data_IF_021824996810
#
_entry.id   IF_021824996810
#
_cell.length_a   1.000
_cell.length_b   1.000
_cell.length_c   1.000
_cell.angle_alpha   90.00
_cell.angle_beta   90.00
_cell.angle_gamma   90.00
#
_symmetry.space_group_name_H-M   'P 1'
#
loop_
_entity.id
_entity.type
_entity.pdbx_description
1 polymer ?
#
# COMPACT_ATOMS: atom_id res chain seq x y z
N UNK A 1 -16.20 -2.75 -11.60
CA UNK A 1 -16.26 -2.14 -10.61
C UNK A 1 -17.10 -2.08 -9.79
N UNK A 2 -17.51 -0.43 -10.38
CA UNK A 2 -18.24 0.33 -9.94
C UNK A 2 -19.85 -0.36 -10.32
N UNK A 3 -20.42 -0.65 -11.14
CA UNK A 3 -21.94 -1.24 -11.14
C UNK A 3 -21.68 -2.69 -10.10
N UNK A 4 -20.87 -3.25 -9.94
CA UNK A 4 -20.62 -4.29 -8.74
C UNK A 4 -20.65 -3.73 -7.50
N UNK A 5 -20.23 -2.72 -7.26
CA UNK A 5 -20.48 -2.06 -5.95
C UNK A 5 -21.85 -2.38 -5.71
N UNK A 6 -22.14 -1.10 -7.21
CA UNK A 6 -23.86 -0.97 -6.90
C UNK A 6 -25.03 -2.20 -6.19
N UNK A 7 -24.62 -2.93 -7.19
CA UNK A 7 -25.46 -4.36 -7.17
C UNK A 7 -25.34 -4.75 -6.07
N UNK A 8 -24.34 -4.82 -5.42
CA UNK A 8 -23.95 -5.39 -3.96
C UNK A 8 -24.82 -4.62 -3.11
N UNK A 9 -25.31 -3.14 -3.16
CA UNK A 9 -25.93 -2.29 -2.09
C UNK A 9 -25.35 -2.12 -0.85
N UNK A 10 -23.74 -2.06 -1.25
CA UNK A 10 -22.79 -1.86 0.03
C UNK A 10 -22.24 -0.52 -0.20
N UNK A 11 -21.64 0.15 0.91
CA UNK A 11 -20.59 1.17 0.71
C UNK A 11 -19.72 0.64 0.47
N UNK A 12 -18.65 1.04 -0.51
CA UNK A 12 -17.64 0.66 -1.21
C UNK A 12 -16.78 1.48 -1.90
N UNK A 13 -15.19 1.62 -1.73
CA UNK A 13 -14.48 2.57 -2.44
C UNK A 13 -13.66 1.68 -4.05
N UNK A 14 -13.53 2.16 -4.67
CA UNK A 14 -12.53 1.98 -5.51
C UNK A 14 -10.95 2.53 -5.48
N UNK A 15 -9.89 1.57 -5.68
CA UNK A 15 -8.51 1.85 -5.28
C UNK A 15 -7.90 1.22 -6.58
N UNK A 16 -7.49 2.09 -7.30
CA UNK A 16 -6.55 1.60 -8.51
C UNK A 16 -4.91 1.88 -8.40
N UNK A 17 -4.70 0.67 -8.35
CA UNK A 17 -3.19 0.51 -9.00
C UNK A 17 -3.12 -0.36 -10.55
N UNK A 18 -2.80 1.05 -11.31
CA UNK A 18 -2.33 0.65 -13.25
C UNK A 18 -1.31 1.38 -13.35
N UNK A 19 -1.00 0.85 -14.46
CA UNK A 19 0.34 1.32 -15.17
C UNK A 19 -0.54 2.45 -16.03
N UNK A 20 0.53 3.59 -15.98
CA UNK A 20 -0.12 4.90 -16.48
C UNK A 20 -0.12 4.99 -17.61
N UNK A 21 -0.46 4.46 -19.17
CA UNK A 21 -0.89 4.43 -20.00
C UNK A 21 -1.92 5.27 -20.38
N UNK A 22 -1.94 6.32 -20.94
CA UNK A 22 -2.84 7.72 -21.31
C UNK A 22 -4.49 6.95 -21.70
N UNK A 23 -4.30 5.76 -22.79
CA UNK A 23 -5.91 5.80 -22.70
C UNK A 23 -6.59 4.82 -21.49
N UNK A 24 -6.17 4.55 -20.89
CA UNK A 24 -6.24 3.62 -19.31
C UNK A 24 -6.51 4.27 -18.21
N UNK A 25 -5.55 5.31 -18.35
CA UNK A 25 -6.17 6.46 -17.38
C UNK A 25 -7.30 7.46 -17.81
N UNK A 26 -7.50 7.78 -19.03
CA UNK A 26 -8.42 8.38 -19.05
C UNK A 26 -9.97 7.67 -19.20
N UNK A 27 -9.73 6.31 -19.32
CA UNK A 27 -10.96 5.57 -19.63
C UNK A 27 -11.29 5.36 -17.61
N UNK A 28 -10.56 5.58 -16.45
CA UNK A 28 -10.83 5.50 -15.39
C UNK A 28 -11.47 6.57 -15.20
N UNK A 29 -11.62 7.99 -15.28
CA UNK A 29 -12.07 8.98 -15.33
C UNK A 29 -13.38 9.00 -16.11
N UNK A 30 -14.04 8.27 -16.44
CA UNK A 30 -15.42 8.22 -17.09
C UNK A 30 -16.49 8.66 -16.18
N UNK A 31 -17.12 9.78 -16.60
CA UNK A 31 -18.31 10.05 -15.59
C UNK A 31 -19.19 9.39 -14.92
N UNK A 32 -19.61 7.71 -16.08
CA UNK A 32 -20.33 7.26 -15.58
C UNK A 32 -19.99 6.23 -14.61
N UNK A 33 -19.20 5.56 -15.07
CA UNK A 33 -19.12 4.17 -14.85
C UNK A 33 -17.42 4.13 -13.84
N UNK A 34 -16.98 5.79 -14.02
CA UNK A 34 -15.20 5.46 -13.67
C UNK A 34 -15.20 5.69 -11.91
N UNK A 35 -14.05 6.11 -11.61
CA UNK A 35 -13.23 7.03 -10.89
C UNK A 35 -14.19 8.16 -9.66
N UNK A 36 -14.60 7.98 -8.41
CA UNK A 36 -15.06 9.17 -8.02
C UNK A 36 -14.49 9.84 -6.94
N UNK A 37 -14.54 11.27 -6.53
CA UNK A 37 -13.78 11.69 -5.76
C UNK A 37 -13.84 11.00 -4.13
N UNK A 38 -14.55 10.36 -3.94
CA UNK A 38 -14.44 9.02 -2.78
C UNK A 38 -13.60 8.27 -3.28
N UNK A 39 -13.11 7.55 -4.07
CA UNK A 39 -11.95 6.33 -4.58
C UNK A 39 -10.75 6.97 -4.40
N UNK A 40 -10.06 6.10 -4.92
CA UNK A 40 -8.68 6.64 -4.78
C UNK A 40 -7.53 6.38 -5.85
N UNK A 41 -6.63 6.89 -6.76
CA UNK A 41 -5.54 6.67 -7.43
C UNK A 41 -4.59 5.97 -6.62
N UNK A 42 -4.12 4.88 -6.48
CA UNK A 42 -2.54 4.22 -5.68
C UNK A 42 -1.45 4.82 -6.85
N UNK A 43 -0.28 5.68 -5.87
CA UNK A 43 0.82 5.90 -6.59
C UNK A 43 1.82 5.23 -5.34
N UNK A 44 2.89 4.86 -6.21
CA UNK A 44 4.25 3.89 -5.61
C UNK A 44 5.06 4.50 -5.57
N UNK A 45 5.69 4.50 -4.67
CA UNK A 45 7.14 5.28 -3.82
C UNK A 45 8.17 3.56 -4.10
N UNK A 46 9.10 4.44 -4.52
CA UNK A 46 10.20 3.13 -5.16
C UNK A 46 11.36 3.30 -3.66
N UNK A 47 11.97 1.87 -3.55
CA UNK A 47 13.07 1.51 -2.36
C UNK A 47 14.19 2.34 -2.91
N UNK A 48 14.48 2.81 -3.73
CA UNK A 48 15.06 3.78 -4.16
C UNK A 48 15.37 5.24 -4.35
N UNK A 49 14.40 5.77 -3.55
CA UNK A 49 13.77 7.03 -3.16
C UNK A 49 13.96 7.93 -4.53
N UNK A 50 13.94 7.26 -5.42
CA UNK A 50 13.10 7.62 -7.21
C UNK A 50 11.69 7.84 -7.41
N UNK A 51 11.60 8.79 -8.07
CA UNK A 51 10.46 9.09 -8.30
C UNK A 51 10.34 9.07 -9.72
N UNK A 52 9.45 8.02 -10.20
CA UNK A 52 8.71 7.56 -11.84
C UNK A 52 7.56 8.77 -12.06
N UNK A 53 8.32 8.99 -13.58
CA UNK A 53 7.90 10.23 -13.94
C UNK A 53 6.52 10.03 -14.41
N UNK A 54 6.10 8.10 -14.66
CA UNK A 54 4.71 7.89 -15.03
C UNK A 54 3.96 7.86 -13.99
N UNK A 55 4.51 7.32 -12.82
CA UNK A 55 3.35 7.97 -11.24
C UNK A 55 3.11 9.45 -11.17
N UNK A 56 4.32 10.51 -11.63
CA UNK A 56 3.53 11.76 -11.33
C UNK A 56 2.13 12.21 -12.39
N UNK A 57 2.36 11.90 -13.53
CA UNK A 57 1.64 11.83 -14.00
C UNK A 57 0.30 11.22 -14.19
N UNK A 58 0.54 9.81 -13.55
CA UNK A 58 -0.93 9.35 -12.57
C UNK A 58 -1.45 9.82 -11.74
N UNK A 59 -0.97 11.06 -10.65
CA UNK A 59 -1.14 11.84 -9.66
C UNK A 59 -1.56 12.94 -10.23
N UNK A 60 -0.85 13.54 -11.22
CA UNK A 60 -1.37 14.70 -11.73
C UNK A 60 -3.26 14.42 -12.25
N UNK A 61 -3.13 13.48 -12.91
CA UNK A 61 -4.27 13.73 -14.06
C UNK A 61 -5.70 13.16 -12.41
N UNK A 62 -5.21 12.57 -11.65
CA UNK A 62 -5.90 11.93 -10.57
C UNK A 62 -6.52 13.50 -9.57
N UNK A 63 -5.49 13.89 -9.42
CA UNK A 63 -5.38 15.24 -8.55
C UNK A 63 -6.51 16.30 -9.57
N UNK A 64 -6.20 16.26 -10.79
CA UNK A 64 -7.15 17.20 -11.70
C UNK A 64 -8.70 16.78 -11.98
N UNK A 65 -8.61 15.53 -11.82
CA UNK A 65 -9.73 14.91 -11.74
C UNK A 65 -10.80 15.14 -10.16
N UNK A 66 -10.25 15.42 -8.93
CA UNK A 66 -10.33 15.48 -7.60
C UNK A 66 -10.43 13.95 -7.24
N UNK A 67 -9.78 13.32 -7.57
CA UNK A 67 -9.59 11.79 -7.13
C UNK A 67 -8.39 11.55 -6.04
N UNK A 68 -8.17 11.64 -5.01
CA UNK A 68 -7.15 11.60 -3.93
C UNK A 68 -6.37 10.56 -4.52
N UNK A 69 -5.08 10.47 -3.70
CA UNK A 69 -3.86 9.66 -4.00
C UNK A 69 -3.26 8.74 -2.58
N UNK A 70 -3.60 7.53 -2.82
CA UNK A 70 -2.94 6.64 -1.83
C UNK A 70 -2.04 6.23 -2.17
N UNK A 71 -0.94 6.48 -1.32
CA UNK A 71 0.32 6.43 -1.64
C UNK A 71 0.64 4.53 -1.01
N UNK A 72 1.19 3.84 -1.79
CA UNK A 72 1.77 2.85 -1.01
C UNK A 72 3.89 2.64 -1.23
N UNK A 73 4.24 1.76 -0.46
CA UNK A 73 5.58 1.66 -0.79
C UNK A 73 5.71 0.14 0.24
N UNK A 74 6.79 -0.26 -0.04
CA UNK A 74 6.77 -1.91 0.15
C UNK A 74 8.58 -1.50 0.52
N UNK A 75 9.85 -1.05 1.53
CA UNK A 75 10.63 -1.42 1.65
C UNK A 75 11.36 -2.82 1.42
N UNK A 76 12.54 -3.03 1.12
CA UNK A 76 12.93 -4.55 0.47
C UNK A 76 14.01 -4.75 1.56
N UNK A 77 14.11 -5.55 2.10
CA UNK A 77 15.29 -6.01 3.03
C UNK A 77 15.97 -7.23 2.11
N UNK A 78 17.15 -7.36 2.43
CA UNK A 78 18.45 -7.58 1.70
C UNK A 78 18.05 -7.05 -0.04
N UNK A 79 17.81 -5.58 -0.42
CA UNK A 79 17.65 -5.41 -1.54
C UNK A 79 18.22 -3.89 -1.22
N UNK A 80 17.86 -2.92 -1.76
CA UNK A 80 18.52 -0.95 -1.11
C UNK A 80 18.81 -0.72 0.23
N UNK A 81 18.17 -1.37 0.48
CA UNK A 81 17.93 -0.95 2.43
C UNK A 81 19.10 -2.01 3.66
N UNK A 82 19.43 -3.08 2.11
CA UNK A 82 20.33 -4.12 3.02
C UNK A 82 19.87 -5.01 4.28
N UNK A 83 19.45 -4.12 5.09
CA UNK A 83 19.52 -4.83 6.55
C UNK A 83 17.76 -3.90 7.24
N UNK A 84 17.30 -5.01 8.08
CA UNK A 84 15.86 -3.98 8.15
C UNK A 84 16.10 -2.89 8.49
N UNK A 85 16.94 -2.74 9.66
CA UNK A 85 16.98 -1.48 10.15
C UNK A 85 16.70 0.02 9.31
N UNK A 86 17.78 -0.26 7.54
CA UNK A 86 17.83 0.89 6.57
C UNK A 86 16.36 0.46 6.15
N UNK A 87 15.68 -0.87 6.25
CA UNK A 87 14.32 -0.96 5.57
C UNK A 87 13.73 0.30 6.18
N UNK A 88 13.63 0.01 7.67
CA UNK A 88 12.67 1.15 8.44
C UNK A 88 13.20 2.31 8.02
N UNK A 89 14.20 2.96 8.08
CA UNK A 89 14.50 4.07 7.62
C UNK A 89 13.79 4.80 5.97
N UNK A 90 14.04 3.82 5.13
CA UNK A 90 13.36 3.52 3.33
C UNK A 90 11.75 3.90 3.61
N UNK A 91 11.20 2.89 4.58
CA UNK A 91 9.76 2.92 4.56
C UNK A 91 9.16 4.29 5.05
N UNK A 92 10.08 5.05 5.99
CA UNK A 92 9.94 6.26 6.46
C UNK A 92 9.91 7.86 5.53
N UNK A 93 11.08 7.59 5.00
CA UNK A 93 11.15 8.30 3.98
C UNK A 93 10.45 8.21 2.82
N UNK A 94 10.07 7.27 2.25
CA UNK A 94 9.77 7.02 1.08
C UNK A 94 7.91 7.32 1.22
N UNK A 95 7.65 7.34 2.37
CA UNK A 95 6.10 8.00 2.73
C UNK A 95 5.80 9.54 3.28
N UNK A 96 6.88 9.84 3.92
CA UNK A 96 6.66 11.10 3.38
C UNK A 96 7.00 11.54 2.09
N UNK A 97 8.13 11.41 1.62
CA UNK A 97 8.51 11.19 0.07
C UNK A 97 6.54 11.37 -1.17
N UNK A 98 6.13 10.41 -0.90
CA UNK A 98 4.43 10.38 -1.42
C UNK A 98 3.62 10.86 -0.80
N UNK A 99 3.91 11.66 0.52
CA UNK A 99 3.09 13.17 0.79
C UNK A 99 3.90 14.48 -0.13
N UNK A 100 4.75 14.56 0.22
CA UNK A 100 5.81 15.81 -0.65
C UNK A 100 5.27 15.95 -1.89
N UNK A 101 5.49 14.93 -2.69
CA UNK A 101 5.87 14.89 -4.09
C UNK A 101 4.40 14.54 -4.83
N UNK A 102 4.04 13.47 -4.34
CA UNK A 102 2.39 13.02 -4.75
C UNK A 102 1.21 13.09 -4.04
N UNK A 103 1.70 13.91 -3.51
CA UNK A 103 -0.04 14.70 -2.59
C UNK A 103 -0.67 13.64 -1.72
N UNK A 104 0.02 12.20 -1.85
CA UNK A 104 -1.03 11.65 -0.83
C UNK A 104 -1.38 11.58 0.13
N UNK A 105 -2.67 11.44 0.54
CA UNK A 105 -3.63 11.76 1.43
C UNK A 105 -3.75 10.59 2.65
N UNK A 106 -3.21 9.28 1.85
CA UNK A 106 -2.78 8.21 2.94
C UNK A 106 -1.87 7.61 2.46
N UNK A 107 -1.21 6.53 2.93
CA UNK A 107 -0.32 5.75 2.47
C UNK A 107 0.29 4.46 3.40
N UNK A 108 0.10 3.52 2.58
CA UNK A 108 -0.20 2.02 2.68
C UNK A 108 1.92 1.78 3.28
N UNK A 109 2.55 1.69 4.18
CA UNK A 109 3.80 1.35 4.87
C UNK A 109 3.76 -0.38 4.90
N UNK A 110 4.83 -0.90 4.43
CA UNK A 110 4.69 -2.46 4.68
C UNK A 110 6.54 -3.01 4.61
N UNK A 111 6.85 -3.63 4.41
CA UNK A 111 7.68 -4.21 3.56
C UNK A 111 7.87 -5.63 3.94
N UNK A 112 8.84 -5.82 2.33
CA UNK A 112 9.18 -7.14 1.73
C UNK A 112 10.41 -7.70 1.81
N UNK A 113 10.55 -9.23 2.26
CA UNK A 113 12.05 -9.88 2.48
C UNK A 113 12.21 -10.68 0.93
N UNK A 114 13.22 -9.82 0.25
CA UNK A 114 13.03 -10.64 -1.13
C UNK A 114 13.62 -12.33 -1.29
N UNK A 115 13.98 -12.43 0.08
CA UNK A 115 14.36 -13.58 0.00
C UNK A 115 13.27 -14.94 -0.25
N UNK A 116 12.05 -14.80 0.13
CA UNK A 116 11.04 -15.81 0.67
C UNK A 116 9.76 -14.47 -0.04
N UNK A 117 9.61 -13.50 -0.38
CA UNK A 117 8.85 -13.10 -1.06
C UNK A 117 7.31 -13.16 -0.09
N UNK A 118 7.83 -12.41 1.32
CA UNK A 118 6.58 -12.89 2.30
C UNK A 118 6.56 -11.21 2.80
N UNK A 119 5.73 -11.62 3.68
CA UNK A 119 5.03 -9.35 4.81
C UNK A 119 4.91 -10.33 6.29
N UNK A 120 5.71 -11.26 6.46
CA UNK A 120 5.30 -11.90 7.69
C UNK A 120 6.25 -12.23 8.38
N UNK A 121 7.54 -11.87 7.96
CA UNK A 121 8.34 -12.83 9.00
C UNK A 121 8.60 -12.00 10.18
N UNK A 122 9.59 -12.39 11.14
CA UNK A 122 10.29 -11.15 11.88
C UNK A 122 10.46 -10.17 11.59
N UNK A 123 11.60 -9.75 10.59
CA UNK A 123 12.23 -8.69 10.39
C UNK A 123 11.25 -8.00 9.43
N UNK A 124 10.31 -8.29 8.75
CA UNK A 124 9.23 -7.40 7.86
C UNK A 124 8.12 -7.07 9.37
N UNK A 125 8.04 -7.89 10.38
CA UNK A 125 6.98 -7.40 11.11
C UNK A 125 7.55 -5.96 11.89
N UNK A 126 8.93 -6.29 12.18
CA UNK A 126 9.66 -5.18 12.67
C UNK A 126 9.65 -3.85 12.17
N UNK A 127 10.14 -4.12 11.14
CA UNK A 127 10.27 -2.69 10.09
C UNK A 127 8.65 -2.29 10.01
N UNK A 128 7.81 -2.44 9.61
CA UNK A 128 6.68 -2.15 9.02
C UNK A 128 6.46 -1.62 10.29
N UNK A 129 5.98 -2.24 11.50
CA UNK A 129 5.47 -1.61 12.78
C UNK A 129 6.47 -0.83 13.28
N UNK A 130 7.77 -0.56 13.01
CA UNK A 130 8.71 0.69 13.55
C UNK A 130 8.30 1.47 12.90
N UNK A 131 8.02 1.50 11.75
CA UNK A 131 7.86 2.67 10.45
C UNK A 131 6.64 3.33 10.95
N UNK A 132 5.23 2.92 10.98
CA UNK A 132 4.33 2.90 11.36
C UNK A 132 4.20 3.42 12.56
N UNK A 133 4.87 3.00 13.76
CA UNK A 133 4.81 4.17 14.75
C UNK A 133 5.69 5.01 15.00
N UNK A 134 6.60 5.20 13.93
CA UNK A 134 7.29 6.43 13.91
C UNK A 134 6.70 7.19 13.56
N UNK A 135 5.80 7.18 12.13
CA UNK A 135 5.02 8.02 11.59
C UNK A 135 3.55 8.38 12.16
N UNK A 136 3.13 7.34 12.61
CA UNK A 136 2.03 7.79 14.03
C UNK A 136 2.01 8.69 15.11
N UNK A 137 2.98 8.20 15.79
CA UNK A 137 3.73 9.10 16.91
C UNK A 137 4.31 10.50 16.69
N UNK A 138 5.14 10.82 15.40
CA UNK A 138 5.53 11.87 14.93
C UNK A 138 4.81 12.92 13.95
N UNK A 139 3.40 12.09 13.15
CA UNK A 139 3.13 13.05 12.30
C UNK A 139 1.55 13.15 12.16
N UNK A 140 0.55 13.30 11.75
CA UNK A 140 -1.14 13.62 11.64
C UNK A 140 -1.73 12.95 10.36
N UNK A 141 -0.37 12.01 9.90
CA UNK A 141 -0.68 11.52 8.90
C UNK A 141 -1.13 10.28 8.90
N UNK A 142 -2.63 9.76 8.20
CA UNK A 142 -3.23 8.48 8.01
C UNK A 142 -2.36 7.52 7.19
N UNK A 143 -1.61 6.54 7.96
CA UNK A 143 -0.90 5.33 7.62
C UNK A 143 -2.10 3.95 8.05
N UNK A 144 -1.60 3.25 6.89
CA UNK A 144 -2.60 2.11 6.24
C UNK A 144 -1.21 1.03 6.78
N UNK A 145 -1.43 -0.13 7.20
CA UNK A 145 -0.56 -0.88 7.84
C UNK A 145 -0.90 -2.48 6.28
N UNK A 146 -0.11 -2.35 5.66
CA UNK A 146 0.49 -4.04 4.68
C UNK A 146 1.35 -4.50 5.39
N UNK A 147 0.48 -4.78 6.47
CA UNK A 147 0.99 -6.29 7.53
C UNK A 147 0.34 -7.11 7.18
N UNK A 148 0.61 -8.83 7.05
CA UNK A 148 -0.42 -9.62 6.98
C UNK A 148 -0.99 -10.27 5.65
N UNK A 149 -1.33 -9.41 4.66
CA UNK A 149 -1.92 -9.57 3.55
C UNK A 149 -1.00 -10.04 2.69
N UNK A 150 0.34 -10.98 2.91
CA UNK A 150 1.23 -11.98 2.18
C UNK A 150 1.16 -12.77 3.01
N UNK A 151 1.00 -13.82 3.88
CA UNK A 151 1.81 -15.11 4.32
C UNK A 151 2.36 -15.64 3.72
N UNK A 152 3.10 -16.32 3.95
CA UNK A 152 4.32 -17.06 3.37
C UNK A 152 3.59 -18.70 3.42
N UNK A 153 2.69 -18.84 4.31
CA UNK A 153 1.83 -20.03 3.95
C UNK A 153 1.04 -20.05 3.59
N UNK A 154 0.55 -21.67 2.50
CA UNK A 154 -0.76 -21.27 1.74
C UNK A 154 -2.02 -21.17 2.90
N UNK A 155 -2.95 -20.63 1.96
CA UNK A 155 -4.66 -20.55 1.99
C UNK A 155 -5.07 -21.89 2.77
N UNK A 156 -6.23 -21.74 3.79
CA UNK A 156 -6.66 -22.91 4.12
C UNK A 156 -5.62 -23.27 5.27
N UNK A 157 -4.43 -22.87 5.47
CA UNK A 157 -3.70 -23.67 6.53
C UNK A 157 -3.95 -22.67 7.63
N UNK A 158 -3.86 -22.96 9.08
CA UNK A 158 -3.89 -22.80 10.53
C UNK A 158 -2.31 -21.66 10.28
N UNK A 159 -1.50 -22.17 9.81
CA UNK A 159 -0.12 -20.83 9.72
C UNK A 159 -0.41 -19.63 9.27
N UNK A 160 -1.22 -20.21 7.66
CA UNK A 160 -1.59 -18.59 7.08
C UNK A 160 -2.47 -17.58 8.12
N UNK A 161 -3.48 -18.49 8.56
CA UNK A 161 -4.06 -17.47 9.59
C UNK A 161 -3.03 -17.17 11.31
N UNK A 162 -2.76 -17.29 11.64
CA UNK A 162 -1.47 -16.74 12.50
C UNK A 162 -0.28 -15.70 11.96
N UNK A 163 0.15 -15.85 10.69
CA UNK A 163 0.96 -15.07 9.96
C UNK A 163 0.04 -13.73 9.98
N UNK A 164 -1.25 -14.07 9.50
CA UNK A 164 -2.20 -13.01 9.10
C UNK A 164 -2.62 -12.24 10.37
N UNK A 165 -2.61 -12.90 11.49
CA UNK A 165 -3.28 -11.97 12.67
C UNK A 165 -1.68 -11.54 13.04
N UNK A 166 -0.66 -12.06 12.80
CA UNK A 166 0.33 -11.32 13.64
C UNK A 166 0.75 -10.33 12.44
N UNK A 167 0.34 -10.14 11.64
CA UNK A 167 0.41 -8.73 11.01
C UNK A 167 -0.48 -7.83 11.22
N UNK A 168 -1.44 -8.27 11.66
CA UNK A 168 -2.66 -6.95 11.63
C UNK A 168 -2.66 -6.41 12.76
N UNK A 169 -2.19 -7.43 13.86
CA UNK A 169 -1.92 -7.21 15.22
C UNK A 169 -0.79 -6.45 15.77
N UNK A 170 0.17 -6.47 15.08
CA UNK A 170 1.71 -5.40 14.74
C UNK A 170 0.82 -3.89 14.21
N UNK A 171 0.39 -4.00 13.33
CA UNK A 171 -0.28 -2.76 12.74
C UNK A 171 -1.15 -2.14 13.45
N UNK A 172 -2.24 -3.00 14.18
CA UNK A 172 -3.14 -2.25 14.80
C UNK A 172 -2.05 -1.53 16.11
N UNK A 173 -1.39 -2.49 16.74
CA UNK A 173 -1.03 -2.07 18.00
C UNK A 173 0.13 -0.71 17.58
N UNK A 174 0.93 -1.09 16.39
CA UNK A 174 1.62 0.23 16.24
C UNK A 174 0.95 1.52 16.01
N UNK A 175 -0.55 1.53 15.58
CA UNK A 175 -1.02 2.60 15.29
C UNK A 175 -1.13 2.76 13.96
N UNK A 176 -1.61 1.74 13.58
CA UNK A 176 -1.43 1.94 12.10
C UNK A 176 -3.33 2.57 11.73
N UNK A 177 -4.01 2.98 11.07
CA UNK A 177 -5.50 3.77 11.19
C UNK A 177 -6.37 2.64 10.30
N UNK A 178 -5.55 2.00 10.00
CA UNK A 178 -6.25 0.95 9.01
C UNK A 178 -5.47 -0.64 8.55
N UNK A 179 -5.78 -1.34 8.46
CA UNK A 179 -5.05 -3.14 8.11
C UNK A 179 -5.53 -3.18 6.76
N UNK A 180 -4.88 -3.66 5.74
CA UNK A 180 -5.34 -4.51 4.54
C UNK A 180 -5.65 -5.64 5.27
N UNK A 181 -6.99 -6.16 4.37
CA UNK A 181 -7.49 -7.56 4.26
C UNK A 181 -6.55 -8.61 3.70
N UNK A 182 -6.32 -9.59 4.51
CA UNK A 182 -5.88 -10.92 4.02
C UNK A 182 -6.03 -11.54 2.57
N UNK A 183 -4.49 -11.08 1.71
CA UNK A 183 -4.63 -11.70 0.37
C UNK A 183 -3.64 -12.52 -0.03
N UNK A 184 -3.88 -13.92 -0.44
CA UNK A 184 -2.45 -14.08 -1.37
C UNK A 184 -2.48 -14.34 -3.05
N UNK A 185 -1.91 -13.62 -3.56
CA UNK A 185 -1.59 -14.06 -5.21
C UNK A 185 -1.28 -15.54 -5.34
N UNK A 186 -2.65 -16.39 -5.67
CA UNK A 186 -2.49 -17.52 -6.51
C UNK A 186 -0.91 -17.32 -7.56
N UNK A 187 -0.19 -17.59 -7.56
CA UNK A 187 0.79 -17.73 -8.53
C UNK A 187 -0.12 -18.95 -9.18
N UNK A 188 -0.69 -19.04 -10.01
CA UNK A 188 -0.80 -20.24 -11.03
C UNK A 188 0.74 -20.91 -11.51
N UNK A 189 1.08 -22.04 -11.36
CA UNK A 189 1.98 -22.88 -11.66
C UNK A 189 1.45 -22.94 -13.33
#
# INVERSE_FOLDING_TARGET
LRRAIEAAGRPGLITISNAPTSPATIAMFDEKDGLRRSDYIESTGMSEMKVAYDDLNRTAYGLAHGVPIHGTHSSVIGGFSAIPEGAAMVSVAASLQLVAIHKAVCFRCGAVDFRIKSRVTRGQLWVAGTAIQGLSRNTRLIVDGSIGDHPAAGPGTKQYLYESAAGHIVSTVMGAHSTEGTRKYVVGN
#
